data_IF_198494940411
#
_entry.id   IF_198494940411
#
_cell.length_a   1.000
_cell.length_b   1.000
_cell.length_c   1.000
_cell.angle_alpha   90.00
_cell.angle_beta   90.00
_cell.angle_gamma   90.00
#
_symmetry.space_group_name_H-M   'P 1'
#
loop_
_entity.id
_entity.type
_entity.pdbx_description
1 polymer ?
#
# COMPACT_ATOMS: atom_id res chain seq x y z
N UNK A 1 -26.55 -42.11 -0.35
CA UNK A 1 -24.53 -41.47 0.51
C UNK A 1 -24.24 -40.30 0.48
N UNK A 2 -24.72 -39.49 1.86
CA UNK A 2 -24.60 -38.48 2.63
C UNK A 2 -22.96 -37.81 2.37
N UNK A 3 -22.98 -36.89 1.48
CA UNK A 3 -22.27 -36.25 1.17
C UNK A 3 -21.34 -35.68 2.52
N UNK A 4 -20.20 -36.37 3.33
CA UNK A 4 -19.49 -35.54 4.20
C UNK A 4 -19.14 -34.07 3.38
N UNK A 5 -19.35 -33.17 4.19
CA UNK A 5 -19.03 -31.91 3.51
C UNK A 5 -17.58 -31.41 3.62
N UNK A 6 -17.07 -31.41 2.75
CA UNK A 6 -15.22 -31.54 1.81
C UNK A 6 -14.75 -30.53 2.78
N UNK A 7 -14.10 -30.26 3.79
CA UNK A 7 -13.29 -29.40 4.34
C UNK A 7 -13.10 -28.10 2.90
N UNK A 8 -13.43 -26.93 4.04
CA UNK A 8 -12.91 -26.10 2.84
C UNK A 8 -11.99 -25.78 2.30
N UNK A 9 -11.50 -25.36 1.15
CA UNK A 9 -9.78 -25.37 0.84
C UNK A 9 -9.21 -23.77 1.57
N UNK A 10 -8.21 -23.53 2.30
CA UNK A 10 -8.24 -22.45 3.37
C UNK A 10 -6.95 -22.11 2.13
N UNK A 11 -6.92 -20.52 2.02
CA UNK A 11 -6.30 -20.04 1.16
C UNK A 11 -5.41 -18.57 1.65
N UNK A 12 -4.37 -18.83 2.01
CA UNK A 12 -3.48 -17.57 2.54
C UNK A 12 -3.25 -16.80 2.26
N UNK A 13 -3.83 -15.40 2.54
CA UNK A 13 -3.59 -14.23 1.13
C UNK A 13 -2.80 -13.30 1.92
N UNK A 14 -2.04 -12.80 1.30
CA UNK A 14 -0.85 -11.51 1.29
C UNK A 14 -1.83 -10.24 1.45
N UNK A 15 -2.04 -9.49 2.63
CA UNK A 15 -2.79 -8.89 3.19
C UNK A 15 -2.40 -8.20 4.29
N UNK A 16 -2.67 -6.48 4.43
CA UNK A 16 -2.58 -6.02 5.99
C UNK A 16 -3.30 -6.65 6.99
N UNK A 17 -4.37 -6.56 6.72
CA UNK A 17 -5.92 -7.45 7.40
C UNK A 17 -6.72 -8.42 6.75
N UNK A 18 -7.64 -8.85 7.52
CA UNK A 18 -8.75 -9.42 6.91
C UNK A 18 -9.66 -7.65 6.29
N UNK A 19 -10.37 -8.06 5.22
CA UNK A 19 -11.97 -6.74 4.93
C UNK A 19 -12.61 -6.75 6.40
N UNK A 20 -12.80 -7.76 7.12
CA UNK A 20 -13.67 -7.83 8.12
C UNK A 20 -13.20 -7.54 10.09
N UNK A 21 -12.05 -7.18 9.42
CA UNK A 21 -10.86 -6.72 10.59
C UNK A 21 -11.43 -5.45 10.45
N UNK A 22 -12.34 -4.30 11.21
CA UNK A 22 -12.13 -3.08 11.73
C UNK A 22 -11.13 -2.80 12.35
N UNK A 23 -10.71 -1.96 11.85
CA UNK A 23 -8.98 -1.20 12.52
C UNK A 23 -9.22 0.35 12.48
N UNK A 24 -9.11 0.31 13.78
CA UNK A 24 -9.41 2.11 14.08
C UNK A 24 -7.77 2.56 13.37
N UNK A 25 -7.58 4.50 13.11
CA UNK A 25 -6.22 5.18 12.69
C UNK A 25 -4.84 4.34 13.58
N UNK A 26 -5.63 4.52 15.18
CA UNK A 26 -4.11 4.47 16.20
C UNK A 26 -3.87 2.61 15.65
N UNK A 27 -4.24 1.99 15.80
CA UNK A 27 -4.22 0.27 15.45
C UNK A 27 -3.81 0.20 14.14
N UNK A 28 -4.08 1.11 13.13
CA UNK A 28 -3.62 1.21 11.53
C UNK A 28 -2.03 1.76 11.38
N UNK A 29 -1.79 2.78 12.38
CA UNK A 29 -0.15 3.29 12.93
C UNK A 29 0.10 2.60 13.42
N UNK A 30 0.08 1.70 14.01
CA UNK A 30 0.60 0.96 15.31
C UNK A 30 1.13 -0.27 14.49
N UNK A 31 0.18 -1.03 13.71
CA UNK A 31 0.43 -2.47 13.02
C UNK A 31 0.93 -2.18 11.35
N UNK A 32 1.01 -0.91 10.79
CA UNK A 32 1.07 -1.02 9.40
C UNK A 32 0.19 -2.06 8.65
N UNK A 33 -0.90 -1.76 9.16
CA UNK A 33 -1.76 -2.57 7.92
C UNK A 33 -2.28 -1.98 6.87
N UNK A 34 -1.70 -0.78 6.22
CA UNK A 34 -1.70 -0.15 5.52
C UNK A 34 0.27 -0.96 4.08
N UNK A 35 0.64 -1.61 4.57
CA UNK A 35 2.16 -1.92 3.95
C UNK A 35 2.92 -0.77 2.97
N UNK A 36 2.72 0.86 4.36
CA UNK A 36 2.79 1.88 4.03
C UNK A 36 1.96 2.37 2.72
N UNK A 37 0.77 2.24 2.44
CA UNK A 37 -0.05 3.03 1.58
C UNK A 37 -1.10 2.23 1.58
N UNK A 38 -2.14 2.73 1.64
CA UNK A 38 -3.61 2.82 2.25
C UNK A 38 -4.39 2.18 0.76
N UNK A 39 -4.03 2.17 -1.02
CA UNK A 39 -4.38 1.97 -1.49
C UNK A 39 -4.62 0.52 -1.79
N UNK A 40 -3.16 -0.11 -0.74
CA UNK A 40 -2.68 -1.61 -0.71
C UNK A 40 -4.45 -2.95 -0.27
N UNK A 41 -5.27 -1.96 0.47
CA UNK A 41 -6.36 -2.55 0.98
C UNK A 41 -6.90 -2.80 0.00
N UNK A 42 -7.39 -1.74 -1.04
CA UNK A 42 -8.20 -2.08 -2.07
C UNK A 42 -7.85 -3.14 -3.20
N UNK A 43 -6.74 -3.48 -3.26
CA UNK A 43 -6.51 -4.98 -4.05
C UNK A 43 -6.75 -6.01 -3.13
N UNK A 44 -6.29 -6.03 -2.16
CA UNK A 44 -5.96 -7.33 -1.34
C UNK A 44 -7.86 -7.52 -0.85
N UNK A 45 -8.61 -6.35 -0.85
CA UNK A 45 -9.93 -6.55 -0.09
C UNK A 45 -10.70 -7.52 -1.59
N UNK A 46 -10.13 -6.48 -2.38
CA UNK A 46 -11.00 -7.48 -3.88
C UNK A 46 -10.37 -8.57 -4.22
N UNK A 47 -9.07 -8.84 -4.11
CA UNK A 47 -8.36 -10.28 -4.34
C UNK A 47 -9.21 -11.45 -3.19
N UNK A 48 -9.07 -10.44 -2.23
CA UNK A 48 -10.10 -11.64 -0.93
C UNK A 48 -11.92 -12.14 -1.26
N UNK A 49 -12.43 -10.81 -1.68
CA UNK A 49 -13.69 -11.11 -2.37
C UNK A 49 -13.81 -12.20 -3.15
N UNK A 50 -12.92 -12.13 -4.22
CA UNK A 50 -12.67 -13.15 -5.24
C UNK A 50 -12.69 -14.13 -5.11
N UNK A 51 -11.45 -14.25 -4.25
CA UNK A 51 -10.87 -15.78 -3.69
C UNK A 51 -11.89 -16.45 -2.62
N UNK A 52 -13.25 -15.78 -2.02
CA UNK A 52 -14.33 -16.38 -1.37
C UNK A 52 -15.24 -17.10 -1.94
N UNK A 53 -15.60 -18.33 -1.66
CA UNK A 53 -16.21 -19.00 -2.51
C UNK A 53 -16.71 -20.08 -1.36
N UNK A 54 -17.95 -20.74 -1.86
CA UNK A 54 -18.35 -21.77 -1.11
C UNK A 54 -17.54 -23.05 -0.64
N UNK A 55 -16.30 -23.04 -1.13
CA UNK A 55 -15.78 -23.81 -0.86
C UNK A 55 -14.22 -23.24 -0.55
N UNK A 56 -14.05 -22.23 -0.67
CA UNK A 56 -12.64 -21.67 0.14
C UNK A 56 -13.05 -20.56 0.93
N UNK A 57 -12.39 -20.43 1.62
CA UNK A 57 -11.56 -19.67 2.81
C UNK A 57 -10.54 -18.89 2.51
N UNK A 58 -10.85 -17.76 2.95
CA UNK A 58 -9.18 -16.32 3.12
C UNK A 58 -8.85 -16.04 4.20
N UNK A 59 -8.00 -16.12 4.61
CA UNK A 59 -6.88 -15.25 5.65
C UNK A 59 -5.65 -14.90 5.36
N UNK A 60 -5.95 -13.99 5.77
CA UNK A 60 -4.80 -12.69 5.98
C UNK A 60 -3.57 -13.18 6.45
N UNK A 61 -2.49 -12.78 6.24
CA UNK A 61 -1.11 -13.22 6.30
C UNK A 61 -0.39 -11.49 7.21
N UNK A 62 -1.34 -11.06 7.81
CA UNK A 62 -0.69 -9.75 7.81
C UNK A 62 0.79 -9.01 7.00
N UNK A 63 1.02 -9.50 6.35
CA UNK A 63 2.31 -8.75 5.35
C UNK A 63 3.44 -9.76 5.78
N UNK A 64 2.85 -10.36 6.59
CA UNK A 64 4.45 -11.36 7.59
C UNK A 64 4.79 -12.33 6.14
N UNK A 65 6.38 -12.24 5.69
CA UNK A 65 7.08 -12.75 5.60
C UNK A 65 8.25 -13.86 5.96
N UNK A 66 8.07 -14.48 6.97
CA UNK A 66 8.88 -15.03 7.74
C UNK A 66 9.26 -16.64 7.33
N UNK A 67 10.16 -16.73 6.72
CA UNK A 67 10.85 -18.26 6.21
C UNK A 67 10.65 -19.43 7.42
N UNK A 68 10.96 -18.84 8.60
CA UNK A 68 10.52 -20.05 9.38
C UNK A 68 8.70 -20.09 9.24
N UNK A 69 7.85 -19.66 9.33
CA UNK A 69 6.59 -19.73 9.40
C UNK A 69 6.32 -21.13 7.87
N UNK A 70 7.38 -21.39 7.21
CA UNK A 70 6.58 -22.05 6.37
C UNK A 70 6.27 -23.44 6.00
N UNK A 71 6.79 -24.23 7.30
CA UNK A 71 6.30 -25.50 7.94
C UNK A 71 4.96 -25.34 8.47
N UNK A 72 4.03 -24.38 9.37
CA UNK A 72 3.02 -24.19 9.46
C UNK A 72 2.33 -23.60 8.48
N UNK A 73 2.53 -22.95 7.31
CA UNK A 73 1.63 -22.30 6.24
C UNK A 73 1.62 -23.69 5.20
N UNK A 74 2.38 -24.60 5.23
CA UNK A 74 1.98 -26.40 4.25
C UNK A 74 1.16 -26.83 4.97
N UNK A 75 1.12 -26.76 6.42
CA UNK A 75 0.36 -27.76 7.05
C UNK A 75 -0.87 -26.78 6.76
N UNK A 76 -1.33 -25.69 7.11
CA UNK A 76 -2.40 -24.96 7.77
C UNK A 76 -3.02 -24.63 6.53
N UNK A 77 -2.65 -24.37 5.59
CA UNK A 77 -2.77 -23.88 4.07
C UNK A 77 -2.96 -24.81 3.11
N UNK A 78 -4.25 -24.32 1.91
CA UNK A 78 -3.60 -25.25 0.87
C UNK A 78 -3.44 -24.39 -0.49
N UNK A 79 -3.23 -23.13 -0.45
CA UNK A 79 -2.46 -22.03 -1.33
C UNK A 79 -2.11 -21.00 -0.32
N UNK A 80 -1.09 -20.11 -1.32
CA UNK A 80 -0.87 -18.53 -0.88
C UNK A 80 -0.73 -18.18 -2.14
N UNK A 81 -1.94 -17.03 -1.55
CA UNK A 81 -1.69 -15.87 -2.75
C UNK A 81 -1.18 -14.53 -2.91
N UNK A 82 -0.57 -14.16 -3.46
CA UNK A 82 0.12 -12.47 -3.19
C UNK A 82 0.34 -11.80 -4.22
N UNK A 83 -1.02 -10.92 -3.94
CA UNK A 83 -1.41 -9.66 -4.40
C UNK A 83 -0.32 -8.46 -4.44
N UNK A 84 0.55 -8.19 -5.31
CA UNK A 84 1.43 -7.17 -5.41
C UNK A 84 1.52 -6.15 -6.51
N UNK A 85 1.47 -4.87 -6.22
CA UNK A 85 1.60 -4.00 -6.67
C UNK A 85 2.71 -3.41 -6.95
N UNK A 86 3.91 -3.36 -6.46
CA UNK A 86 5.10 -2.93 -7.16
C UNK A 86 6.36 -3.22 -6.79
N UNK A 87 6.31 -4.38 -6.73
CA UNK A 87 7.11 -5.21 -6.41
C UNK A 87 8.91 -5.34 -6.51
N UNK A 88 9.13 -5.17 -8.08
CA UNK A 88 10.25 -5.22 -9.34
C UNK A 88 10.95 -3.49 -8.97
N UNK A 89 11.17 -3.14 -7.96
CA UNK A 89 11.77 -2.05 -7.76
C UNK A 89 12.84 -2.20 -6.54
N UNK A 90 14.15 -1.30 -7.02
CA UNK A 90 15.33 -1.57 -6.03
C UNK A 90 15.28 -1.02 -4.46
N UNK A 91 14.26 -0.30 -4.19
CA UNK A 91 13.47 0.10 -2.72
C UNK A 91 13.32 -1.47 -2.22
N UNK A 92 12.32 -2.03 -2.58
CA UNK A 92 11.88 -3.35 -2.65
C UNK A 92 12.53 -4.90 -2.72
N UNK A 93 13.77 -4.23 -2.94
CA UNK A 93 14.60 -5.77 -3.20
C UNK A 93 14.87 -6.78 -1.99
N UNK A 94 15.01 -6.02 -0.90
CA UNK A 94 15.05 -7.04 0.45
C UNK A 94 13.80 -7.45 0.94
N UNK A 95 12.81 -7.25 1.07
CA UNK A 95 11.03 -7.80 0.95
C UNK A 95 10.91 -8.92 0.67
N UNK A 96 11.23 -8.74 -0.65
CA UNK A 96 11.34 -9.09 -2.39
C UNK A 96 12.17 -10.89 -2.12
N UNK A 97 13.49 -10.56 -1.45
CA UNK A 97 14.28 -11.69 -1.57
C UNK A 97 13.55 -12.30 -0.21
N UNK A 98 13.21 -11.73 0.76
CA UNK A 98 12.54 -12.49 2.07
C UNK A 98 11.80 -13.18 1.52
N UNK A 99 10.78 -12.93 0.59
CA UNK A 99 9.46 -13.65 0.21
C UNK A 99 9.86 -14.60 -0.48
N UNK A 100 10.60 -14.53 -1.27
CA UNK A 100 11.70 -15.58 -2.61
C UNK A 100 11.83 -16.62 -1.19
N UNK A 101 12.81 -16.73 -0.32
CA UNK A 101 12.99 -17.56 0.93
C UNK A 101 11.97 -17.95 1.47
N UNK A 102 10.67 -17.45 1.98
CA UNK A 102 9.51 -18.31 2.45
C UNK A 102 9.41 -19.19 1.23
N UNK A 103 8.98 -18.65 -0.03
CA UNK A 103 8.11 -19.48 -1.19
C UNK A 103 9.37 -20.49 -1.56
N UNK A 104 10.52 -20.47 -1.65
CA UNK A 104 11.24 -21.49 -1.35
C UNK A 104 11.11 -22.99 -0.57
N UNK A 105 10.45 -23.05 0.44
CA UNK A 105 9.94 -23.92 1.11
C UNK A 105 8.68 -24.04 1.64
N UNK A 106 7.68 -23.16 0.58
CA UNK A 106 6.40 -24.03 0.48
C UNK A 106 6.65 -25.08 -0.54
N UNK A 107 5.41 -25.70 -0.12
CA UNK A 107 4.90 -27.07 -0.39
C UNK A 107 3.72 -26.85 -1.61
N UNK A 108 3.08 -26.02 -1.30
CA UNK A 108 1.32 -25.50 -1.28
C UNK A 108 2.16 -24.83 -2.60
N UNK A 109 0.72 -24.49 -3.29
CA UNK A 109 0.76 -23.61 -4.56
C UNK A 109 1.04 -21.86 -4.15
N UNK A 110 1.93 -21.32 -4.92
CA UNK A 110 2.14 -20.12 -4.61
C UNK A 110 1.61 -19.52 -6.22
N UNK A 111 0.51 -18.44 -5.70
CA UNK A 111 -0.13 -17.47 -6.95
C UNK A 111 -0.03 -16.19 -7.30
N UNK A 112 0.72 -15.57 -7.95
CA UNK A 112 1.23 -14.04 -7.43
C UNK A 112 -0.59 -13.18 -8.72
N UNK A 113 -0.50 -12.35 -7.69
CA UNK A 113 -1.43 -11.50 -8.91
C UNK A 113 -1.63 -9.47 -8.82
N UNK A 114 -0.87 -9.29 -10.57
CA UNK A 114 -0.86 -7.89 -10.71
C UNK A 114 0.47 -7.75 -10.77
N UNK A 115 1.64 -8.26 -10.74
CA UNK A 115 3.11 -7.85 -9.92
C UNK A 115 3.29 -6.80 -11.26
N UNK A 116 3.86 -5.70 -10.60
CA UNK A 116 4.52 -4.30 -11.63
C UNK A 116 6.13 -4.18 -11.23
N UNK A 117 6.87 -3.91 -13.03
CA UNK A 117 8.15 -3.22 -12.66
C UNK A 117 7.89 -1.86 -12.62
N UNK A 118 9.11 -1.10 -12.05
CA UNK A 118 8.84 -0.08 -11.60
C UNK A 118 10.20 0.31 -12.73
N UNK A 119 9.67 1.49 -13.63
CA UNK A 119 10.69 2.06 -14.75
C UNK A 119 10.34 3.34 -15.16
N UNK A 120 10.75 3.99 -16.02
CA UNK A 120 10.44 5.41 -16.47
C UNK A 120 9.27 5.24 -17.24
N UNK A 121 8.95 6.62 -17.66
CA UNK A 121 7.56 6.81 -18.90
C UNK A 121 7.63 6.27 -20.11
N UNK A 122 9.04 6.34 -20.24
CA UNK A 122 9.40 5.75 -21.63
C UNK A 122 10.05 4.36 -21.43
N UNK A 123 9.35 3.51 -20.48
CA UNK A 123 10.27 2.20 -20.41
C UNK A 123 11.56 1.79 -20.36
N UNK A 124 12.41 3.00 -19.58
CA UNK A 124 13.42 2.23 -19.41
C UNK A 124 13.74 1.29 -18.42
N UNK A 125 14.06 0.48 -18.38
CA UNK A 125 14.35 -0.65 -17.53
C UNK A 125 15.89 -0.45 -16.87
N UNK A 126 16.55 0.24 -17.17
CA UNK A 126 18.45 0.41 -16.99
C UNK A 126 18.23 0.17 -15.68
N UNK A 127 17.30 1.10 -14.47
CA UNK A 127 17.52 0.81 -13.32
C UNK A 127 16.82 -0.30 -12.77
N UNK A 128 16.49 -1.06 -13.15
CA UNK A 128 15.87 -2.68 -12.93
C UNK A 128 17.22 -3.66 -12.88
N UNK A 129 18.09 -3.28 -13.73
CA UNK A 129 19.65 -4.24 -14.08
C UNK A 129 19.91 -4.60 -12.82
N UNK A 130 19.89 -3.80 -11.73
CA UNK A 130 21.06 -4.92 -10.75
C UNK A 130 20.14 -5.76 -9.85
N UNK A 131 19.00 -5.27 -9.84
CA UNK A 131 17.48 -6.24 -9.60
C UNK A 131 17.48 -7.67 -10.29
N UNK A 132 17.70 -7.91 -11.24
CA UNK A 132 17.63 -9.25 -12.21
C UNK A 132 17.56 -9.85 -11.42
N UNK A 133 18.79 -10.01 -10.75
CA UNK A 133 19.23 -11.75 -10.22
C UNK A 133 17.78 -11.87 -9.09
N UNK A 134 17.26 -11.22 -8.52
CA UNK A 134 16.64 -11.40 -7.39
C UNK A 134 14.92 -11.40 -8.05
N UNK A 135 14.95 -10.67 -9.23
CA UNK A 135 13.75 -11.18 -9.50
C UNK A 135 13.57 -12.48 -10.62
N UNK A 136 14.94 -12.48 -11.08
CA UNK A 136 14.82 -14.16 -11.95
C UNK A 136 14.45 -15.08 -10.50
N UNK A 137 15.33 -15.34 -9.45
CA UNK A 137 15.14 -16.09 -8.01
C UNK A 137 13.95 -16.29 -7.87
N UNK A 138 13.11 -14.51 -7.91
CA UNK A 138 11.51 -14.93 -7.35
C UNK A 138 10.85 -15.63 -8.04
N UNK A 139 11.14 -14.83 -9.46
CA UNK A 139 9.99 -15.73 -10.80
C UNK A 139 9.78 -17.25 -10.81
N UNK A 140 11.25 -17.44 -10.36
CA UNK A 140 11.63 -19.16 -10.86
C UNK A 140 11.12 -19.73 -9.69
N UNK A 141 10.75 -19.10 -8.27
CA UNK A 141 10.25 -19.89 -7.72
C UNK A 141 8.66 -19.63 -6.96
N UNK A 142 8.57 -18.48 -7.65
CA UNK A 142 6.57 -18.73 -7.96
C UNK A 142 6.43 -19.65 -9.28
N UNK A 143 6.89 -20.00 -10.49
CA UNK A 143 6.50 -20.35 -11.52
C UNK A 143 6.88 -22.18 -11.27
N UNK A 144 7.90 -22.35 -10.09
CA UNK A 144 7.82 -23.85 -9.68
C UNK A 144 6.64 -24.59 -8.55
N UNK A 145 5.60 -23.21 -8.58
CA UNK A 145 4.44 -23.56 -7.75
C UNK A 145 3.23 -22.90 -7.95
N UNK A 146 2.94 -22.82 -9.72
CA UNK A 146 2.00 -21.99 -10.18
C UNK A 146 2.24 -22.44 -11.66
N UNK A 147 1.18 -22.49 -12.49
CA UNK A 147 1.27 -22.88 -13.59
C UNK A 147 1.34 -21.43 -14.83
N UNK A 148 1.40 -19.85 -13.89
CA UNK A 148 2.18 -18.43 -14.19
C UNK A 148 1.87 -17.56 -13.63
N UNK A 149 2.63 -16.69 -13.83
CA UNK A 149 3.12 -15.18 -12.92
C UNK A 149 2.17 -14.26 -13.75
N UNK A 150 0.98 -13.77 -12.83
CA UNK A 150 0.24 -12.60 -13.02
C UNK A 150 0.79 -11.15 -13.21
N UNK A 151 0.60 -10.55 -14.02
CA UNK A 151 1.60 -9.19 -14.40
C UNK A 151 0.76 -7.92 -14.37
N UNK A 152 1.26 -6.94 -14.06
CA UNK A 152 0.29 -5.64 -14.03
C UNK A 152 -0.31 -5.26 -15.58
N UNK A 153 1.12 -5.01 -16.34
CA UNK A 153 0.73 -4.88 -17.67
C UNK A 153 1.79 -4.86 -18.74
N UNK A 154 1.55 -5.19 -19.83
CA UNK A 154 2.82 -5.12 -21.08
C UNK A 154 4.46 -4.48 -21.04
N UNK A 155 4.34 -4.06 -20.03
CA UNK A 155 5.83 -3.51 -20.01
C UNK A 155 7.15 -4.33 -18.66
N UNK A 156 5.48 -5.04 -17.68
CA UNK A 156 6.52 -6.16 -16.81
C UNK A 156 6.20 -7.07 -17.46
N UNK A 157 5.63 -7.87 -18.52
CA UNK A 157 5.26 -9.06 -19.47
C UNK A 157 6.42 -9.00 -20.29
N UNK A 158 6.83 -8.14 -21.17
CA UNK A 158 7.95 -7.65 -21.97
C UNK A 158 9.13 -7.87 -20.95
N UNK A 159 9.38 -7.13 -20.10
CA UNK A 159 10.65 -7.47 -19.10
C UNK A 159 10.87 -8.71 -18.44
N UNK A 160 9.33 -9.59 -17.94
CA UNK A 160 9.86 -10.90 -17.75
C UNK A 160 10.52 -12.00 -19.62
N UNK A 161 9.88 -11.60 -19.89
CA UNK A 161 10.32 -12.01 -21.57
C UNK A 161 11.44 -11.96 -21.88
N UNK A 162 11.64 -11.09 -21.87
CA UNK A 162 13.08 -10.18 -22.11
C UNK A 162 14.30 -11.09 -21.12
N UNK A 163 13.67 -11.45 -20.01
CA UNK A 163 14.57 -12.59 -18.88
C UNK A 163 14.49 -13.93 -19.17
N UNK A 164 13.96 -14.24 -20.15
CA UNK A 164 13.66 -15.64 -20.70
C UNK A 164 12.81 -16.31 -19.72
N UNK A 165 11.63 -16.02 -19.06
CA UNK A 165 10.45 -16.10 -18.53
C UNK A 165 9.04 -16.30 -19.48
N UNK A 166 8.40 -17.56 -19.98
CA UNK A 166 7.09 -17.79 -20.61
C UNK A 166 6.50 -17.86 -20.08
N UNK A 167 5.87 -18.12 -19.09
CA UNK A 167 4.55 -18.25 -18.52
C UNK A 167 4.62 -17.27 -17.57
N UNK A 168 3.72 -15.99 -18.40
CA UNK A 168 4.04 -14.78 -17.97
C UNK A 168 2.20 -14.40 -18.17
N UNK A 169 1.48 -13.72 -17.83
CA UNK A 169 -0.23 -13.37 -17.96
C UNK A 169 -0.11 -11.40 -17.79
N UNK A 170 -0.74 -11.28 -18.07
CA UNK A 170 -1.27 -9.60 -18.02
C UNK A 170 -2.56 -9.63 -18.14
N UNK A 171 -2.68 -9.58 -16.24
CA UNK A 171 -4.34 -9.40 -15.64
C UNK A 171 -4.07 -8.18 -14.73
N UNK A 172 -3.46 -7.42 -14.84
CA UNK A 172 -3.98 -5.93 -14.17
C UNK A 172 -3.69 -5.94 -13.10
N UNK A 173 -4.82 -5.81 -12.16
CA UNK A 173 -4.89 -5.55 -10.94
C UNK A 173 -6.49 -5.82 -9.97
N UNK A 174 -6.67 -6.69 -9.37
CA UNK A 174 -7.99 -7.52 -8.77
C UNK A 174 -8.71 -6.13 -8.07
N UNK A 175 -8.27 -5.00 -7.98
CA UNK A 175 -8.50 -3.75 -7.94
C UNK A 175 -10.26 -3.88 -8.30
N UNK A 176 -9.75 -4.09 -9.91
CA UNK A 176 -10.55 -3.17 -10.60
C UNK A 176 -11.65 -4.56 -11.41
N UNK A 177 -11.38 -5.97 -10.30
CA UNK A 177 -12.65 -6.78 -10.59
C UNK A 177 -13.40 -6.61 -9.12
N UNK A 178 -13.39 -6.01 -8.64
CA UNK A 178 -14.03 -6.00 -6.92
C UNK A 178 -15.67 -6.06 -7.23
N UNK A 179 -16.21 -5.53 -8.21
CA UNK A 179 -17.43 -5.49 -8.73
C UNK A 179 -17.83 -6.83 -9.99
N UNK A 180 -16.89 -7.89 -10.13
CA UNK A 180 -16.90 -8.81 -10.84
C UNK A 180 -16.90 -8.35 -12.62
N UNK A 181 -17.32 -9.11 -13.45
CA UNK A 181 -17.66 -8.39 -14.72
C UNK A 181 -18.29 -7.04 -15.43
N UNK A 182 -18.89 -6.39 -14.14
CA UNK A 182 -19.66 -5.09 -14.56
C UNK A 182 -18.39 -3.82 -14.20
N UNK A 183 -18.52 -3.03 -14.67
CA UNK A 183 -17.97 -1.41 -14.69
C UNK A 183 -18.85 0.05 -15.08
N UNK A 184 -19.04 0.58 -13.60
CA UNK A 184 -19.56 1.44 -13.90
C UNK A 184 -19.04 2.93 -14.28
N UNK A 185 -18.41 3.78 -14.86
CA UNK A 185 -18.52 5.21 -14.31
C UNK A 185 -19.53 6.21 -15.17
N UNK A 186 -20.05 7.22 -14.54
CA UNK A 186 -20.82 8.10 -15.24
C UNK A 186 -20.81 9.54 -14.93
N UNK A 187 -20.28 10.53 -15.85
CA UNK A 187 -20.47 11.94 -15.52
C UNK A 187 -22.01 12.88 -15.01
N UNK A 188 -21.64 13.12 -13.60
CA UNK A 188 -22.59 13.35 -13.05
C UNK A 188 -23.13 14.99 -14.39
N UNK A 189 -22.45 15.61 -14.29
CA UNK A 189 -22.61 16.83 -14.80
C UNK A 189 -21.84 16.62 -16.15
N UNK A 190 -22.07 17.86 -17.06
CA UNK A 190 -21.39 18.28 -18.39
C UNK A 190 -19.91 18.85 -18.55
N UNK A 191 -19.97 19.75 -17.30
CA UNK A 191 -18.97 20.04 -17.14
C UNK A 191 -18.36 20.31 -15.76
N UNK A 192 -17.22 20.51 -15.48
CA UNK A 192 -17.29 20.88 -13.70
C UNK A 192 -17.20 22.63 -13.52
N UNK A 193 -17.81 23.07 -12.47
CA UNK A 193 -17.67 24.01 -11.96
C UNK A 193 -17.11 24.49 -10.83
N UNK A 194 -17.39 25.70 -10.41
CA UNK A 194 -16.36 25.76 -8.83
C UNK A 194 -17.17 25.38 -7.82
N UNK A 195 -18.50 24.92 -7.96
CA UNK A 195 -18.63 24.25 -6.33
C UNK A 195 -19.15 22.67 -6.71
N UNK A 196 -17.98 22.04 -7.84
CA UNK A 196 -17.73 20.91 -7.81
C UNK A 196 -17.43 20.55 -7.17
N UNK A 197 -17.31 19.03 -6.43
CA UNK A 197 -16.88 18.42 -5.45
C UNK A 197 -15.90 17.53 -6.21
N UNK A 198 -14.95 17.73 -5.67
CA UNK A 198 -13.30 17.39 -6.66
C UNK A 198 -12.21 16.66 -5.69
N UNK A 199 -11.69 15.34 -5.71
CA UNK A 199 -11.08 14.45 -5.17
C UNK A 199 -9.67 14.81 -5.79
N UNK A 200 -8.35 14.78 -5.10
CA UNK A 200 -7.03 14.77 -5.78
C UNK A 200 -6.13 14.40 -4.67
N UNK A 201 -5.02 13.31 -5.42
CA UNK A 201 -3.94 12.78 -4.91
C UNK A 201 -3.35 12.96 -5.68
N UNK A 202 -1.71 12.54 -5.13
CA UNK A 202 -0.75 13.14 -5.30
C UNK A 202 0.32 11.84 -4.18
N UNK A 203 1.29 11.39 -5.65
CA UNK A 203 3.00 10.90 -4.84
C UNK A 203 4.25 12.04 -4.47
N UNK A 204 4.85 12.40 -3.62
CA UNK A 204 6.05 12.93 -3.53
C UNK A 204 6.75 12.92 -4.62
N UNK A 205 7.34 11.94 -5.35
CA UNK A 205 8.11 11.18 -6.26
C UNK A 205 7.74 12.46 -7.39
N UNK A 206 6.25 12.18 -7.74
CA UNK A 206 5.86 12.96 -8.92
C UNK A 206 5.81 14.54 -8.47
N UNK A 207 5.76 14.66 -7.27
CA UNK A 207 6.27 16.43 -7.07
C UNK A 207 7.59 16.97 -6.94
N UNK A 208 8.23 16.32 -7.03
CA UNK A 208 9.80 16.78 -7.15
C UNK A 208 10.75 16.62 -8.14
N UNK A 209 9.66 15.65 -9.01
CA UNK A 209 10.41 15.45 -10.85
C UNK A 209 9.22 16.56 -12.04
N UNK A 210 8.20 16.71 -11.61
CA UNK A 210 7.05 17.04 -12.28
C UNK A 210 6.27 18.10 -12.34
N UNK A 211 6.30 18.68 -11.60
CA UNK A 211 5.76 19.98 -11.12
C UNK A 211 4.21 19.44 -10.96
N UNK A 212 3.74 18.29 -10.14
CA UNK A 212 2.20 18.24 -9.74
C UNK A 212 1.96 18.94 -8.60
N UNK A 213 2.88 19.43 -7.51
CA UNK A 213 2.83 20.30 -6.63
C UNK A 213 1.61 21.98 -7.51
N UNK A 214 2.26 22.30 -8.32
CA UNK A 214 1.73 23.64 -9.24
C UNK A 214 0.68 22.74 -9.86
N UNK A 215 0.39 22.08 -10.25
CA UNK A 215 -1.43 21.37 -10.42
C UNK A 215 -2.63 21.46 -9.38
N UNK A 216 -1.80 20.81 -8.56
CA UNK A 216 -3.04 20.52 -7.01
C UNK A 216 -2.95 22.07 -6.36
N UNK A 217 -1.82 22.96 -6.54
CA UNK A 217 -2.12 24.25 -5.74
C UNK A 217 -3.06 25.40 -6.51
N UNK A 218 -2.82 24.76 -7.97
CA UNK A 218 -3.88 25.69 -8.48
C UNK A 218 -5.21 25.14 -8.87
N UNK A 219 -5.16 23.91 -8.89
CA UNK A 219 -6.59 23.80 -8.47
C UNK A 219 -7.35 23.35 -7.04
N UNK A 220 -6.52 23.68 -5.88
CA UNK A 220 -7.20 24.10 -4.75
C UNK A 220 -7.59 25.27 -4.43
N UNK A 221 -6.74 26.61 -5.29
CA UNK A 221 -7.31 28.00 -5.31
C UNK A 221 -8.71 27.74 -5.87
N UNK A 222 -8.56 27.33 -7.64
CA UNK A 222 -9.91 27.23 -8.13
C UNK A 222 -10.99 26.55 -7.78
N UNK A 223 -11.08 25.42 -7.20
CA UNK A 223 -12.57 24.63 -6.40
C UNK A 223 -12.11 24.66 -4.51
N UNK A 224 -12.80 25.55 -4.39
CA UNK A 224 -13.20 25.58 -2.78
C UNK A 224 -13.38 24.39 -2.45
N UNK A 225 -14.35 23.41 -3.02
CA UNK A 225 -15.03 22.11 -2.49
C UNK A 225 -13.69 20.98 -3.01
N UNK A 226 -12.41 21.28 -3.17
CA UNK A 226 -11.34 20.19 -3.54
C UNK A 226 -10.79 19.86 -2.00
N UNK A 227 -10.60 18.30 -2.53
CA UNK A 227 -9.90 17.60 -1.06
C UNK A 227 -8.96 16.82 -2.12
N UNK A 228 -8.45 16.87 -0.87
CA UNK A 228 -6.88 15.92 -0.89
C UNK A 228 -6.81 14.52 -0.39
N UNK A 229 -7.04 13.51 -1.01
CA UNK A 229 -7.03 12.06 -0.42
C UNK A 229 -5.35 11.74 -0.27
N UNK A 230 -4.88 11.61 1.09
CA UNK A 230 -3.50 10.78 1.45
C UNK A 230 -3.76 9.46 1.89
N UNK A 231 -2.91 8.84 1.02
CA UNK A 231 -2.46 7.39 1.23
C UNK A 231 -1.70 6.39 1.78
N UNK A 232 -0.62 7.65 2.14
CA UNK A 232 0.78 6.90 2.65
C UNK A 232 0.46 6.93 4.69
N UNK A 233 1.66 6.11 5.28
CA UNK A 233 1.75 6.30 6.46
C UNK A 233 2.33 7.73 7.03
N UNK A 234 2.90 8.07 6.55
CA UNK A 234 3.62 9.56 6.68
C UNK A 234 2.10 10.64 6.80
N UNK A 235 1.09 10.53 5.63
CA UNK A 235 0.00 11.57 5.42
C UNK A 235 -0.76 10.57 6.81
N UNK A 236 -0.97 9.75 7.29
CA UNK A 236 -1.65 9.19 8.57
C UNK A 236 -0.81 9.72 9.77
N UNK A 237 0.21 9.87 9.60
CA UNK A 237 0.80 10.38 10.85
C UNK A 237 0.62 11.72 11.52
N UNK A 238 0.80 12.27 9.91
CA UNK A 238 0.25 14.08 10.03
C UNK A 238 -0.83 14.76 10.07
N UNK A 239 -1.84 13.48 9.67
CA UNK A 239 -3.19 13.65 10.17
C UNK A 239 -3.56 13.78 12.00
N UNK A 240 -2.52 12.22 12.18
CA UNK A 240 -2.96 11.77 13.34
C UNK A 240 -1.99 12.64 14.15
N UNK A 241 -0.84 13.07 14.31
CA UNK A 241 -0.15 13.54 15.26
C UNK A 241 0.56 15.05 14.80
N UNK A 242 0.26 15.29 13.61
CA UNK A 242 0.69 17.11 13.80
C UNK A 242 2.16 16.86 13.10
N UNK A 243 2.53 15.31 13.17
CA UNK A 243 3.74 15.04 13.18
C UNK A 243 4.81 15.94 12.02
N UNK A 244 5.75 16.64 12.66
CA UNK A 244 6.42 17.92 11.55
C UNK A 244 7.87 17.57 11.19
N UNK A 245 8.26 16.52 11.49
CA UNK A 245 9.55 16.03 11.62
C UNK A 245 10.32 16.13 10.43
N UNK A 246 9.68 15.92 9.80
CA UNK A 246 9.94 16.07 8.00
C UNK A 246 9.88 17.50 7.49
N UNK A 247 11.47 17.98 7.29
CA UNK A 247 11.61 19.41 7.17
C UNK A 247 11.46 19.46 5.60
N UNK A 248 10.81 18.62 4.64
CA UNK A 248 10.95 19.15 3.03
C UNK A 248 9.42 18.90 2.92
N UNK A 249 8.84 18.69 3.78
CA UNK A 249 7.02 19.27 3.44
C UNK A 249 6.74 20.52 4.07
N UNK A 250 7.52 21.24 4.93
CA UNK A 250 7.00 22.72 4.81
C UNK A 250 7.75 23.66 3.75
N UNK A 251 8.37 23.14 2.78
CA UNK A 251 8.81 23.81 1.27
C UNK A 251 7.63 23.45 0.16
N UNK A 252 7.35 22.52 -0.12
CA UNK A 252 6.11 21.89 -0.87
C UNK A 252 4.80 22.23 -1.10
N UNK A 253 4.60 22.55 -2.09
CA UNK A 253 3.34 23.11 -2.46
C UNK A 253 1.98 21.86 -2.14
N UNK A 254 2.52 21.01 -2.16
CA UNK A 254 1.91 19.89 -1.38
C UNK A 254 1.52 19.72 -0.43
N UNK A 255 0.17 18.80 0.33
CA UNK A 255 -0.38 18.80 1.97
C UNK A 255 0.64 17.77 2.46
N UNK A 256 2.11 18.07 2.78
CA UNK A 256 3.09 17.00 3.59
C UNK A 256 3.69 18.07 4.82
N UNK A 257 2.63 19.04 4.85
CA UNK A 257 3.37 19.90 6.37
C UNK A 257 1.58 20.05 7.38
N UNK A 258 1.59 20.52 8.58
CA UNK A 258 0.32 21.06 9.09
C UNK A 258 0.14 21.93 8.53
N UNK A 259 1.16 23.14 8.35
CA UNK A 259 1.40 24.68 7.93
C UNK A 259 0.51 24.91 6.42
N UNK A 260 0.30 23.61 5.65
CA UNK A 260 -0.39 23.42 4.36
C UNK A 260 -1.74 24.19 4.16
N UNK A 261 -2.27 25.54 3.50
CA UNK A 261 -3.66 25.52 3.59
C UNK A 261 -4.90 24.67 3.58
N UNK A 262 -4.61 23.56 2.85
CA UNK A 262 -5.53 22.41 2.75
C UNK A 262 -5.79 21.82 4.24
N UNK A 263 -4.46 21.41 4.94
CA UNK A 263 -4.95 21.22 6.51
C UNK A 263 -5.42 22.10 7.42
N UNK A 264 -5.39 23.43 7.10
CA UNK A 264 -5.93 24.75 8.09
C UNK A 264 -7.48 24.79 7.59
N UNK A 265 -7.66 24.46 6.14
CA UNK A 265 -9.28 24.36 5.67
C UNK A 265 -9.64 23.33 5.72
N UNK A 266 -9.18 21.72 6.46
CA UNK A 266 -10.27 20.73 6.86
C UNK A 266 -10.04 19.90 5.73
N UNK A 267 -9.38 20.31 4.32
CA UNK A 267 -9.59 19.89 3.17
C UNK A 267 -8.72 18.10 3.06
N UNK A 268 -7.75 17.85 4.05
CA UNK A 268 -7.01 16.60 4.00
C UNK A 268 -7.70 15.40 4.24
N UNK A 269 -7.74 14.40 3.68
CA UNK A 269 -8.56 13.07 4.03
C UNK A 269 -8.17 11.85 3.89
N UNK A 270 -7.61 10.83 4.87
CA UNK A 270 -7.09 9.50 4.72
C UNK A 270 -8.41 8.83 5.10
N UNK A 271 -8.38 7.64 4.52
CA UNK A 271 -8.98 6.28 4.89
C UNK A 271 -8.51 5.15 5.22
N UNK A 272 -8.76 4.39 6.60
CA UNK A 272 -8.08 3.26 6.92
C UNK A 272 -8.65 1.83 6.29
N UNK A 273 -9.99 2.23 5.54
CA UNK A 273 -10.90 1.15 5.33
C UNK A 273 -11.23 1.02 3.48
N UNK A 274 -10.87 0.58 2.72
CA UNK A 274 -11.69 0.47 1.45
C UNK A 274 -12.96 0.54 1.18
N UNK A 275 -13.99 0.50 2.18
CA UNK A 275 -15.57 0.48 1.86
C UNK A 275 -15.61 1.91 2.31
N UNK A 276 -15.33 2.80 3.35
CA UNK A 276 -15.75 4.19 3.67
C UNK A 276 -15.09 4.87 2.63
N UNK A 277 -13.77 4.37 2.20
CA UNK A 277 -12.99 5.58 1.14
C UNK A 277 -13.59 5.38 -0.22
N UNK A 278 -14.38 4.41 -0.86
CA UNK A 278 -14.78 4.24 -1.83
C UNK A 278 -16.49 4.56 -2.11
N UNK A 279 -16.84 4.61 -0.53
CA UNK A 279 -18.67 4.99 -0.22
C UNK A 279 -19.00 7.00 -0.28
N UNK A 280 -17.46 7.31 0.36
CA UNK A 280 -17.60 8.64 0.49
C UNK A 280 -17.22 9.06 -1.03
N UNK A 281 -16.52 8.61 -1.41
CA UNK A 281 -16.16 8.89 -3.19
C UNK A 281 -17.70 9.04 -4.13
N UNK A 282 -18.21 8.46 -3.71
CA UNK A 282 -19.87 8.42 -3.96
C UNK A 282 -20.19 10.01 -4.60
N UNK A 283 -19.83 10.58 -3.41
CA UNK A 283 -20.46 12.07 -3.40
C UNK A 283 -19.65 13.16 -4.16
N UNK A 284 -18.51 12.58 -5.11
CA UNK A 284 -17.61 13.63 -5.84
C UNK A 284 -18.35 13.26 -7.50
N UNK A 285 -17.74 14.68 -7.87
CA UNK A 285 -18.16 14.64 -9.61
C UNK A 285 -16.45 14.32 -10.05
N UNK A 286 -15.58 14.61 -9.67
CA UNK A 286 -14.43 14.13 -10.39
C UNK A 286 -13.25 13.54 -9.33
N UNK A 287 -12.22 12.69 -9.87
CA UNK A 287 -11.00 12.12 -9.21
C UNK A 287 -9.57 12.49 -10.44
N UNK A 288 -8.62 12.77 -9.89
CA UNK A 288 -7.66 13.06 -10.59
C UNK A 288 -5.90 12.90 -10.07
N UNK A 289 -5.36 13.08 -10.06
CA UNK A 289 -3.63 12.59 -9.42
C UNK A 289 -3.06 11.66 -9.90
N UNK A 290 -1.48 11.32 -9.56
CA UNK A 290 -0.52 10.13 -9.69
C UNK A 290 -0.76 9.15 -8.95
N UNK A 291 -1.48 8.89 -7.86
CA UNK A 291 -1.75 7.25 -7.13
C UNK A 291 -2.96 6.75 -7.91
N UNK A 292 -2.55 5.77 -8.37
CA UNK A 292 -3.04 4.47 -9.33
C UNK A 292 -4.66 4.35 -8.33
N UNK A 293 -4.49 3.96 -6.92
CA UNK A 293 -5.38 3.66 -6.54
C UNK A 293 -6.37 4.30 -5.33
N UNK A 294 -5.67 5.40 -5.33
CA UNK A 294 -6.51 6.74 -4.89
C UNK A 294 -7.76 7.26 -6.59
N UNK A 295 -7.23 6.55 -8.02
CA UNK A 295 -8.39 7.31 -8.66
C UNK A 295 -9.19 6.20 -9.02
N UNK A 296 -8.44 4.75 -8.82
CA UNK A 296 -9.23 3.21 -8.83
C UNK A 296 -10.79 2.90 -7.46
N UNK A 297 -10.00 3.89 -6.72
CA UNK A 297 -11.13 3.86 -5.62
C UNK A 297 -12.23 5.06 -5.97
N UNK A 298 -12.18 5.85 -6.90
CA UNK A 298 -13.01 7.04 -7.34
C UNK A 298 -13.62 6.32 -8.66
N UNK A 299 -13.36 5.53 -9.64
CA UNK A 299 -14.17 4.65 -10.32
C UNK A 299 -14.82 3.77 -9.94
N UNK A 300 -14.01 2.91 -9.05
CA UNK A 300 -15.10 1.94 -8.30
C UNK A 300 -16.15 2.25 -7.75
N UNK A 301 -15.98 3.76 -7.06
CA UNK A 301 -17.32 4.17 -6.33
C UNK A 301 -18.31 5.07 -8.09
N UNK A 302 -17.77 4.75 -9.29
CA UNK A 302 -18.87 5.35 -10.52
C UNK A 302 -18.39 6.54 -10.89
N UNK A 303 -17.29 7.23 -9.82
CA UNK A 303 -17.11 8.82 -9.96
C UNK A 303 -16.09 8.74 -11.63
N UNK A 304 -15.76 9.85 -12.24
CA UNK A 304 -14.69 10.00 -13.50
C UNK A 304 -13.66 10.09 -12.88
N UNK A 305 -12.48 9.63 -13.40
CA UNK A 305 -11.07 9.65 -12.84
C UNK A 305 -10.00 9.70 -14.04
N UNK A 306 -9.19 10.88 -13.38
CA UNK A 306 -8.18 10.76 -14.71
C UNK A 306 -6.49 10.39 -13.87
N UNK A 307 -5.62 9.67 -14.25
CA UNK A 307 -4.66 8.90 -14.18
C UNK A 307 -3.11 9.91 -14.34
N UNK A 308 -2.58 10.98 -13.73
CA UNK A 308 -1.43 11.31 -13.80
C UNK A 308 -0.27 10.75 -13.96
N UNK A 309 0.00 9.67 -14.84
CA UNK A 309 1.20 8.75 -14.82
C UNK A 309 2.81 9.56 -14.80
N UNK A 310 3.27 8.99 -13.46
CA UNK A 310 4.40 9.35 -12.90
C UNK A 310 5.39 8.39 -13.42
N UNK A 311 5.29 7.11 -13.74
CA UNK A 311 6.05 5.88 -13.48
C UNK A 311 5.52 4.90 -14.69
N UNK A 312 6.15 3.59 -15.01
CA UNK A 312 5.71 2.77 -16.10
C UNK A 312 4.56 2.01 -14.96
N UNK A 313 4.18 1.66 -14.32
CA UNK A 313 3.91 1.34 -13.53
C UNK A 313 2.00 1.30 -13.45
N UNK A 314 1.67 2.99 -13.68
CA UNK A 314 0.65 3.30 -13.36
C UNK A 314 0.21 3.70 -15.10
N UNK A 315 1.48 3.78 -16.02
CA UNK A 315 1.03 3.68 -17.27
C UNK A 315 0.53 2.65 -17.81
N UNK A 316 1.07 1.59 -17.78
CA UNK A 316 0.90 0.24 -17.88
C UNK A 316 -0.79 -0.80 -17.52
N UNK A 317 -1.03 -0.02 -16.11
CA UNK A 317 -2.43 -0.65 -15.75
C UNK A 317 -3.28 0.71 -16.48
N UNK A 318 -2.91 1.62 -16.82
CA UNK A 318 -3.78 2.58 -17.22
C UNK A 318 -4.02 2.36 -18.54
N UNK A 319 -3.18 1.76 -19.70
CA UNK A 319 -3.68 1.43 -21.00
C UNK A 319 -4.04 -0.13 -20.69
N UNK A 320 -3.68 -0.94 -20.00
CA UNK A 320 -4.08 -2.13 -19.57
C UNK A 320 -5.88 -2.19 -20.16
N UNK A 321 -6.15 -1.13 -18.80
CA UNK A 321 -7.78 -0.97 -18.21
C UNK A 321 -8.20 -0.51 -19.46
N UNK A 322 -7.99 0.49 -19.96
CA UNK A 322 -8.32 1.75 -20.63
C UNK A 322 -8.86 3.22 -19.58
N UNK A 323 -8.04 3.47 -18.63
CA UNK A 323 -8.64 4.16 -17.60
C UNK A 323 -7.68 5.62 -18.58
N UNK A 324 -8.67 6.39 -18.58
CA UNK A 324 -7.91 8.01 -18.91
C UNK A 324 -7.35 8.57 -17.89
N UNK A 325 -5.96 8.78 -18.53
CA UNK A 325 -4.70 8.97 -17.85
C UNK A 325 -4.08 9.77 -19.04
N UNK A 326 -2.82 10.71 -18.75
CA UNK A 326 -1.81 11.32 -19.07
C UNK A 326 -0.39 11.11 -18.62
N UNK A 327 0.12 11.44 -19.29
CA UNK A 327 1.75 11.34 -19.00
C UNK A 327 2.03 12.73 -18.11
N UNK A 328 2.16 13.08 -16.79
CA UNK A 328 2.54 13.99 -16.00
C UNK A 328 3.40 15.19 -16.78
N UNK A 329 4.43 14.59 -17.11
CA UNK A 329 5.82 14.91 -18.16
C UNK A 329 5.14 16.08 -19.29
N UNK A 330 4.05 15.44 -19.84
CA UNK A 330 3.36 16.15 -21.14
C UNK A 330 2.35 16.76 -21.05
N UNK A 331 1.88 16.88 -19.36
CA UNK A 331 1.01 17.85 -18.79
C UNK A 331 1.41 19.17 -18.65
N UNK A 332 0.55 20.12 -18.91
CA UNK A 332 0.46 21.26 -18.20
C UNK A 332 0.91 21.97 -16.93
N UNK A 333 1.68 22.56 -16.32
CA UNK A 333 1.82 22.94 -14.98
C UNK A 333 0.62 23.46 -14.25
N UNK A 334 -0.06 24.26 -15.61
CA UNK A 334 -2.01 25.44 -15.10
C UNK A 334 -2.57 24.69 -15.24
N UNK A 335 -2.94 23.39 -15.74
CA UNK A 335 -4.24 22.15 -16.27
C UNK A 335 -5.03 22.65 -15.57
N UNK A 336 -5.98 23.18 -16.57
CA UNK A 336 -7.37 23.01 -15.32
C UNK A 336 -7.61 21.33 -14.83
N UNK A 337 -8.20 21.18 -13.74
CA UNK A 337 -9.42 19.77 -13.71
C UNK A 337 -10.49 19.66 -14.60
N UNK A 338 -11.33 20.97 -14.76
CA UNK A 338 -12.03 20.66 -16.10
C UNK A 338 -11.29 19.99 -16.97
N UNK A 339 -10.38 20.91 -17.97
CA UNK A 339 -10.04 20.24 -19.02
C UNK A 339 -9.98 18.42 -19.11
N UNK A 340 -9.37 17.88 -17.98
CA UNK A 340 -9.04 16.58 -17.91
C UNK A 340 -10.17 15.91 -17.71
N UNK A 341 -11.40 16.47 -16.58
CA UNK A 341 -12.70 15.72 -16.80
C UNK A 341 -13.27 15.65 -18.23
N UNK A 342 -13.16 17.05 -18.92
CA UNK A 342 -14.32 17.13 -20.73
C UNK A 342 -13.19 16.19 -21.54
N UNK A 343 -12.16 15.61 -21.07
CA UNK A 343 -11.35 14.90 -22.06
C UNK A 343 -11.26 13.57 -21.14
N UNK A 344 -11.95 13.40 -20.79
CA UNK A 344 -11.80 11.97 -20.19
C UNK A 344 -13.02 11.20 -20.86
N UNK A 345 -12.45 10.15 -21.63
CA UNK A 345 -13.40 8.96 -22.30
C UNK A 345 -13.38 7.77 -21.68
N UNK A 346 -14.16 7.12 -21.07
CA UNK A 346 -14.34 5.79 -20.34
C UNK A 346 -14.98 5.06 -21.50
N UNK A 347 -15.30 4.86 -22.34
CA UNK A 347 -15.32 4.09 -23.64
C UNK A 347 -14.63 2.30 -22.98
N UNK A 348 -13.54 2.44 -23.87
CA UNK A 348 -12.72 1.25 -23.52
C UNK A 348 -12.58 1.28 -22.49
N UNK A 349 -12.69 1.59 -21.23
CA UNK A 349 -12.32 1.22 -19.91
C UNK A 349 -13.46 -0.07 -19.47
N UNK A 350 -14.92 0.80 -19.88
CA UNK A 350 -16.24 0.04 -19.53
C UNK A 350 -16.82 -1.13 -20.69
N UNK A 351 -15.82 -1.03 -22.03
CA UNK A 351 -16.81 -1.78 -23.04
C UNK A 351 -15.49 -2.71 -23.15
N UNK A 352 -14.31 -2.99 -22.62
CA UNK A 352 -12.93 -3.68 -22.58
C UNK A 352 -13.09 -4.71 -20.90
N UNK A 353 -13.93 -4.18 -20.12
CA UNK A 353 -13.86 -4.61 -18.27
C UNK A 353 -14.42 -6.15 -18.71
N UNK A 354 -15.36 -6.56 -19.53
CA UNK A 354 -15.86 -8.15 -19.09
C UNK A 354 -14.24 -8.81 -19.80
N UNK A 355 -13.92 -8.12 -20.81
CA UNK A 355 -13.38 -9.12 -21.79
C UNK A 355 -11.45 -9.21 -20.63
N UNK A 356 -11.56 -8.20 -20.11
CA UNK A 356 -10.70 -8.69 -18.98
C UNK A 356 -10.59 -8.83 -17.45
N UNK A 357 -11.72 -9.43 -17.35
CA UNK A 357 -12.49 -9.87 -16.48
C UNK A 357 -12.37 -11.55 -16.43
N UNK A 358 -12.72 -12.26 -17.72
CA UNK A 358 -12.77 -13.31 -17.99
C UNK A 358 -10.81 -14.03 -18.33
N UNK A 359 -10.38 -12.89 -18.84
CA UNK A 359 -8.83 -13.02 -18.71
C UNK A 359 -8.14 -13.21 -17.48
N UNK A 360 -8.61 -12.83 -16.29
CA UNK A 360 -8.15 -12.77 -15.23
C UNK A 360 -9.09 -13.72 -14.30
N UNK A 361 -10.06 -14.13 -14.64
CA UNK A 361 -10.26 -15.34 -13.81
C UNK A 361 -10.11 -16.53 -14.60
N UNK A 362 -10.22 -16.75 -15.64
CA UNK A 362 -9.60 -17.68 -16.58
C UNK A 362 -7.45 -18.13 -16.27
N UNK A 363 -6.91 -17.03 -15.92
CA UNK A 363 -5.78 -16.86 -14.96
C UNK A 363 -5.62 -17.77 -13.45
N UNK A 364 -6.68 -17.06 -12.95
CA UNK A 364 -6.81 -17.59 -11.51
C UNK A 364 -7.37 -19.50 -11.35
N UNK A 365 -8.21 -19.80 -12.61
CA UNK A 365 -8.64 -21.29 -12.84
C UNK A 365 -7.41 -22.50 -13.30
N UNK A 366 -6.81 -21.63 -14.33
CA UNK A 366 -5.30 -22.14 -14.51
C UNK A 366 -3.94 -22.22 -13.03
N UNK A 367 -4.44 -21.51 -12.76
CA UNK A 367 -3.40 -21.50 -11.43
C UNK A 367 -3.97 -22.06 -10.21
N UNK A 368 -5.48 -22.97 -10.32
CA UNK A 368 -5.73 -24.17 -9.36
C UNK A 368 -6.84 -22.75 -8.49
N UNK A 369 -7.22 -21.69 -8.69
CA UNK A 369 -8.03 -20.71 -7.74
C UNK A 369 -9.39 -20.95 -8.35
N UNK A 370 -9.95 -20.92 -7.68
CA UNK A 370 -11.79 -20.87 -7.36
C UNK A 370 -12.30 -19.44 -7.82
N UNK A 371 -13.07 -18.54 -8.39
CA UNK A 371 -13.72 -17.53 -8.04
C UNK A 371 -15.15 -17.25 -7.48
N UNK A 372 -15.40 -16.39 -6.81
CA UNK A 372 -16.45 -16.19 -6.29
C UNK A 372 -17.68 -15.98 -7.27
N UNK A 373 -17.36 -15.47 -8.66
CA UNK A 373 -17.97 -14.99 -9.46
C UNK A 373 -18.34 -15.90 -10.71
N UNK A 374 -17.47 -17.21 -10.68
CA UNK A 374 -17.99 -18.15 -11.35
C UNK A 374 -18.24 -19.63 -10.56
N UNK A 375 -17.89 -19.75 -9.38
CA UNK A 375 -17.93 -20.88 -8.43
C UNK A 375 -18.51 -20.55 -7.21
N UNK A 376 -19.25 -19.45 -7.20
CA UNK A 376 -20.09 -18.91 -6.05
C UNK A 376 -21.13 -17.84 -5.95
N UNK A 377 -21.51 -17.32 -5.05
CA UNK A 377 -22.89 -16.30 -5.33
C UNK A 377 -22.29 -14.69 -5.91
N UNK A 378 -21.17 -14.54 -6.83
CA UNK A 378 -21.03 -13.34 -6.99
C UNK A 378 -20.34 -12.41 -5.78
N UNK A 379 -19.97 -12.68 -4.93
CA UNK A 379 -19.75 -12.42 -3.70
C UNK A 379 -20.87 -11.48 -3.20
N UNK A 380 -22.11 -11.87 -2.74
CA UNK A 380 -23.21 -11.51 -2.11
C UNK A 380 -23.19 -11.63 -0.70
N UNK A 381 -22.27 -12.91 -0.10
CA UNK A 381 -22.24 -13.27 1.36
C UNK A 381 -21.22 -12.48 2.09
N UNK A 382 -20.12 -11.78 1.09
CA UNK A 382 -19.01 -10.94 1.97
C UNK A 382 -19.55 -9.84 1.60
N UNK A 383 -20.05 -9.23 0.59
CA UNK A 383 -20.86 -7.66 0.50
C UNK A 383 -22.22 -7.65 1.68
N UNK A 384 -22.42 -8.65 1.89
CA UNK A 384 -23.38 -9.30 3.35
C UNK A 384 -22.95 -9.03 4.67
N UNK A 385 -21.77 -9.87 4.91
CA UNK A 385 -20.56 -10.00 6.08
C UNK A 385 -19.98 -8.12 6.74
N UNK A 386 -19.40 -7.72 5.47
CA UNK A 386 -19.21 -6.73 5.27
C UNK A 386 -20.31 -5.07 5.67
N UNK A 387 -21.69 -5.30 4.94
CA UNK A 387 -22.43 -4.74 5.23
C UNK A 387 -23.03 -4.52 6.64
N UNK A 388 -22.91 -5.47 7.84
CA UNK A 388 -23.02 -5.80 8.73
C UNK A 388 -22.07 -4.90 10.10
N UNK A 389 -21.02 -4.33 9.41
CA UNK A 389 -19.62 -3.68 9.80
C UNK A 389 -20.05 -2.45 9.97
N UNK A 390 -19.19 -2.09 11.16
CA UNK A 390 -19.31 -0.24 11.11
C UNK A 390 -17.90 0.20 10.48
N UNK A 391 -17.31 0.73 10.04
CA UNK A 391 -16.20 0.90 9.52
C UNK A 391 -16.00 2.78 9.73
N UNK A 392 -14.69 3.02 10.40
CA UNK A 392 -14.56 4.54 10.62
C UNK A 392 -14.37 5.04 9.52
N UNK A 393 -15.04 6.48 10.11
CA UNK A 393 -14.87 7.70 8.68
C UNK A 393 -13.55 7.84 7.93
N UNK A 394 -13.47 8.86 8.17
CA UNK A 394 -12.70 9.59 6.79
C UNK A 394 -11.60 10.40 7.86
N UNK A 395 -10.26 9.85 7.93
CA UNK A 395 -9.11 10.72 8.98
C UNK A 395 -9.54 12.08 8.74
N UNK A 396 -9.21 13.33 9.51
CA UNK A 396 -9.32 14.83 8.91
C UNK A 396 -8.43 15.68 9.79
N UNK A 397 -8.11 16.42 9.85
CA UNK A 397 -6.87 17.36 10.49
C UNK A 397 -7.79 17.74 12.10
N UNK A 398 -6.78 18.10 12.56
CA UNK A 398 -7.39 17.95 14.17
C UNK A 398 -8.09 19.74 14.45
N UNK A 399 -8.12 20.28 13.48
CA UNK A 399 -8.98 21.34 13.44
C UNK A 399 -10.31 21.11 12.97
N UNK A 400 -10.92 19.91 12.87
CA UNK A 400 -12.23 18.89 12.53
C UNK A 400 -12.48 18.49 13.78
N UNK A 401 -11.70 18.14 14.59
CA UNK A 401 -11.32 17.12 15.61
C UNK A 401 -12.36 17.31 16.74
N UNK A 402 -13.77 16.59 17.44
CA UNK A 402 -13.71 17.49 18.69
C UNK A 402 -12.86 16.49 19.73
N UNK A 403 -13.40 17.48 20.81
CA UNK A 403 -12.53 17.78 22.09
C UNK A 403 -12.52 15.79 22.68
N UNK A 404 -13.32 15.25 22.49
CA UNK A 404 -13.55 13.58 22.90
C UNK A 404 -12.70 12.87 21.84
N UNK A 405 -12.54 13.28 20.47
CA UNK A 405 -11.51 12.37 19.49
C UNK A 405 -10.00 13.03 19.91
N UNK A 406 -9.62 14.41 20.63
CA UNK A 406 -8.44 14.74 21.05
C UNK A 406 -7.83 13.67 22.49
N UNK A 407 -9.13 13.63 23.17
CA UNK A 407 -8.74 12.83 24.35
C UNK A 407 -8.60 12.01 24.35
N UNK A 408 -9.09 10.80 23.08
CA UNK A 408 -8.64 9.57 22.79
C UNK A 408 -7.00 9.51 22.83
N UNK A 409 -6.43 10.16 21.21
CA UNK A 409 -5.56 10.66 20.92
C UNK A 409 -4.79 10.26 21.91
N UNK A 410 -4.47 11.51 22.86
CA UNK A 410 -3.75 11.53 23.82
C UNK A 410 -3.88 10.58 24.65
N UNK A 411 -4.96 9.88 24.92
CA UNK A 411 -4.60 8.61 25.99
C UNK A 411 -4.11 7.44 25.24
N UNK A 412 -4.60 7.63 23.82
CA UNK A 412 -3.55 6.33 23.38
C UNK A 412 -1.74 6.83 23.35
N UNK A 413 -1.52 7.85 23.31
CA UNK A 413 0.01 7.95 22.76
C UNK A 413 0.45 7.29 24.38
N UNK A 414 -0.47 7.98 25.45
CA UNK A 414 -0.04 7.60 26.86
C UNK A 414 0.38 5.78 27.03
N UNK A 415 -1.12 5.35 26.74
CA UNK A 415 -0.77 3.99 27.24
C UNK A 415 0.73 3.55 25.66
N UNK A 416 0.56 4.00 24.71
CA UNK A 416 1.81 3.57 23.45
C UNK A 416 3.16 4.03 24.46
N UNK A 417 3.25 5.42 25.34
CA UNK A 417 4.77 5.21 25.72
C UNK A 417 4.86 4.55 26.94
N UNK A 418 3.88 3.97 27.30
CA UNK A 418 3.90 3.05 28.49
C UNK A 418 4.24 1.80 28.25
N UNK A 419 4.07 1.32 26.93
CA UNK A 419 4.43 0.01 26.62
C UNK A 419 5.42 0.18 25.55
N UNK A 420 5.86 1.27 25.46
CA UNK A 420 7.26 1.07 24.89
C UNK A 420 8.10 1.11 25.79
N UNK A 421 8.71 1.63 26.85
CA UNK A 421 8.95 1.81 28.27
C UNK A 421 8.99 0.69 28.42
N UNK A 422 7.87 -0.05 29.14
CA UNK A 422 8.09 -1.18 29.28
C UNK A 422 8.72 -2.68 28.52
N UNK A 423 8.34 -2.54 27.07
CA UNK A 423 9.45 -3.01 26.24
C UNK A 423 10.81 -2.84 26.14
N UNK A 424 11.37 -1.40 26.12
CA UNK A 424 12.61 -1.17 26.62
C UNK A 424 13.02 -1.46 28.03
N UNK A 425 12.31 -1.82 28.87
CA UNK A 425 13.06 -1.66 30.36
C UNK A 425 12.96 -3.75 29.89
N UNK A 426 12.24 -4.78 29.70
CA UNK A 426 12.20 -5.54 29.00
C UNK A 426 13.51 -6.16 28.25
N UNK A 427 13.92 -5.46 26.77
CA UNK A 427 15.01 -5.64 26.28
C UNK A 427 16.86 -5.10 27.02
N UNK A 428 16.67 -4.12 27.88
CA UNK A 428 17.51 -4.00 28.55
C UNK A 428 17.75 -4.99 29.73
N UNK A 429 16.64 -5.57 30.18
CA UNK A 429 17.06 -6.83 31.61
C UNK A 429 17.52 -7.80 30.36
N UNK A 430 17.09 -8.32 29.27
CA UNK A 430 17.59 -9.18 28.45
C UNK A 430 18.95 -9.29 27.64
N UNK A 431 19.39 -7.74 27.65
CA UNK A 431 21.13 -7.48 27.12
C UNK A 431 21.51 -7.52 28.30
N UNK A 432 21.70 -7.24 29.65
CA UNK A 432 22.15 -7.68 30.81
C UNK A 432 22.34 -8.95 31.37
N UNK A 433 21.13 -9.69 31.12
CA UNK A 433 21.65 -10.97 31.13
C UNK A 433 22.59 -11.93 30.20
N UNK A 434 22.16 -11.15 28.97
CA UNK A 434 22.87 -11.69 28.18
C UNK A 434 24.58 -11.24 28.07
N UNK A 435 24.49 -10.45 28.96
CA UNK A 435 26.13 -9.90 28.91
C UNK A 435 27.07 -10.22 29.97
N UNK A 436 26.20 -11.05 30.54
CA UNK A 436 27.18 -11.74 31.26
C UNK A 436 27.75 -10.70 32.76
N UNK A 437 28.21 -11.36 34.28
CA UNK A 437 29.31 -10.47 34.69
C UNK A 437 30.46 -10.58 33.87
N UNK A 438 31.23 -8.70 33.63
CA UNK A 438 32.48 -9.23 32.47
C UNK A 438 33.19 -9.18 33.83
N UNK A 439 33.75 -10.57 34.49
CA UNK A 439 34.53 -10.56 35.54
C UNK A 439 36.21 -9.69 34.77
N UNK A 440 36.43 -8.51 34.85
CA UNK A 440 37.84 -8.53 34.45
C UNK A 440 38.29 -8.65 36.03
N UNK A 441 39.19 -10.65 35.79
CA UNK A 441 40.21 -10.35 36.77
C UNK A 441 40.95 -9.70 36.32
N UNK A 442 41.65 -8.58 37.02
CA UNK A 442 42.77 -7.84 37.97
C UNK A 442 43.56 -8.81 38.55
N UNK A 443 44.42 -9.31 37.44
CA UNK A 443 45.66 -9.51 38.12
C UNK A 443 46.52 -8.22 38.34
N UNK A 444 46.69 -8.93 39.90
CA UNK A 444 47.64 -8.16 40.46
C UNK A 444 49.13 -8.50 40.56
N UNK A 445 49.60 -8.07 39.50
CA UNK A 445 50.82 -7.78 39.14
C UNK A 445 51.92 -6.73 40.00
N UNK A 446 52.52 -6.94 40.43
CA UNK A 446 53.52 -5.69 41.59
C UNK A 446 54.21 -4.96 40.25
N UNK A 447 54.24 -3.90 40.35
CA UNK A 447 54.88 -2.47 39.49
C UNK A 447 53.81 -1.37 39.10
N UNK A 448 54.19 -0.64 39.49
CA UNK A 448 53.75 1.17 39.37
C UNK A 448 54.12 1.31 37.86
N UNK A 449 52.53 1.08 36.64
CA UNK A 449 53.21 1.85 35.49
C UNK A 449 51.51 2.11 34.95
N UNK A 450 51.49 2.78 34.36
CA UNK A 450 50.99 3.47 33.85
C UNK A 450 48.90 3.10 32.79
N UNK A 451 48.04 3.58 33.51
CA UNK A 451 46.93 3.21 32.81
C UNK A 451 47.00 2.81 31.08
N UNK A 452 46.62 2.18 30.60
CA UNK A 452 46.24 1.90 29.11
C UNK A 452 45.46 2.79 28.65
N UNK A 453 45.66 3.12 27.22
CA UNK A 453 44.65 4.55 26.49
C UNK A 453 43.51 3.95 26.05
N UNK A 454 43.01 2.61 26.07
CA UNK A 454 42.27 1.64 26.32
C UNK A 454 40.70 2.56 26.96
N UNK A 455 40.90 2.64 28.46
CA UNK A 455 40.24 2.57 28.98
C UNK A 455 39.38 4.62 28.83
N UNK A 456 40.22 5.22 28.30
CA UNK A 456 39.57 6.81 27.80
C UNK A 456 39.08 6.67 26.66
N UNK A 457 39.33 5.73 25.45
CA UNK A 457 38.12 5.49 24.25
C UNK A 457 37.12 5.22 24.23
N UNK A 458 36.93 4.32 25.57
CA UNK A 458 35.84 3.20 25.58
C UNK A 458 34.82 4.13 26.40
N UNK A 459 35.35 5.35 26.97
CA UNK A 459 34.10 6.40 27.99
C UNK A 459 34.16 7.64 27.18
N UNK A 460 34.69 7.37 25.65
CA UNK A 460 34.54 8.74 25.04
C UNK A 460 33.28 8.16 23.72
N UNK A 461 33.30 6.70 23.45
CA UNK A 461 32.37 6.42 22.27
C UNK A 461 31.14 6.27 23.17
N UNK A 462 30.85 5.76 24.50
CA UNK A 462 29.55 5.80 24.87
C UNK A 462 28.97 6.79 25.74
N UNK A 463 29.67 8.09 26.05
CA UNK A 463 29.27 9.73 26.45
C UNK A 463 28.75 10.15 25.67
N UNK A 464 29.40 10.64 24.44
CA UNK A 464 28.47 11.56 23.21
C UNK A 464 27.15 11.74 22.72
N UNK A 465 26.33 10.54 22.78
CA UNK A 465 25.21 11.04 22.67
C UNK A 465 24.00 11.33 23.59
N UNK A 466 24.45 11.20 24.57
CA UNK A 466 23.65 11.48 26.27
C UNK A 466 23.50 13.51 26.14
N UNK A 467 24.94 13.65 26.39
CA UNK A 467 25.24 14.83 26.67
C UNK A 467 24.18 16.01 25.72
N UNK A 468 23.77 15.70 24.39
CA UNK A 468 23.22 16.72 23.45
C UNK A 468 22.07 16.99 23.78
N UNK A 469 20.96 16.21 24.50
CA UNK A 469 19.70 16.51 24.71
C UNK A 469 19.11 16.98 26.41
N UNK A 470 20.15 17.21 26.62
CA UNK A 470 19.66 18.13 28.11
C UNK A 470 20.52 19.41 28.29
N UNK A 471 21.23 20.00 27.03
CA UNK A 471 21.05 21.17 27.41
C UNK A 471 19.68 22.14 26.75
N UNK A 472 19.13 23.31 28.05
CA UNK A 472 17.97 23.92 27.44
C UNK A 472 18.80 24.98 27.09
N UNK A 473 18.49 25.55 26.00
CA UNK A 473 18.96 27.12 25.58
C UNK A 473 18.30 27.90 26.36
N UNK A 474 19.20 29.17 26.61
CA UNK A 474 19.16 30.11 27.29
C UNK A 474 18.56 31.23 26.43
#
# INVERSE_FOLDING_TARGET
MTDEPSRKRRILLRSGKSPFDVASLEQSLHRDVFATNAGNLIFSDAAHKILTTPRAEVFSNGIRTDPSAAERINEEYDAFVVPLANAFRPTFERPLKRMTQLIKKLRIPVVVLGVGAQASLTYDASRLKPMEPTVREFVTEVLNRSASIGVRGEFTEQYLKDMGFRDVEVIGCPSMFLNGDTFRVEKKTEALTADSLISVNGSHSAVRVHGLDSIIRQAHERYPHLRFIGQNLLEAQLLHWRETSNPIGAQTSMPTHPSHPMYREGKVRLFVDPVTWIDELRAYDFSFGSRIHGNIAALLAGVPSTVLCSDSRTLELCRYFGIPHRKITDTPKDIDPADLYAAADFGELVNGHKERFLRFTGFMERNGLENTFTHGDGGAAFDAQLGKLSFPPAVRPWIDSDPESLSGRFSWMQSRMEELNAQNTMLRSQLDRRSGPVSIKVQAGDGAAAWPSAYRRARRVVGRPVRKLLRPEQ
#
